data_IF_387558023079
#
_entry.id   IF_387558023079
#
_cell.length_a   1.000
_cell.length_b   1.000
_cell.length_c   1.000
_cell.angle_alpha   90.00
_cell.angle_beta   90.00
_cell.angle_gamma   90.00
#
_symmetry.space_group_name_H-M   'P 1'
#
loop_
_entity.id
_entity.type
_entity.pdbx_description
1 polymer ?
#
# COMPACT_ATOMS: atom_id res chain seq x y z
N UNK A 1 9.36 90.65 40.70
CA UNK A 1 9.57 90.45 39.79
C UNK A 1 10.72 89.02 39.18
N UNK A 2 9.94 87.88 38.86
CA UNK A 2 10.78 86.74 38.83
C UNK A 2 9.91 86.00 38.32
N UNK A 3 10.18 85.50 36.95
CA UNK A 3 9.56 84.55 35.91
C UNK A 3 9.84 83.80 36.34
N UNK A 4 8.85 82.82 36.61
CA UNK A 4 9.04 81.18 37.02
C UNK A 4 8.72 80.25 35.62
N UNK A 5 9.16 79.83 34.94
CA UNK A 5 9.39 78.91 33.60
C UNK A 5 9.08 77.30 34.23
N UNK A 6 7.78 76.96 33.97
CA UNK A 6 7.40 75.66 33.62
C UNK A 6 7.81 75.17 33.13
N UNK A 7 8.79 74.02 32.91
CA UNK A 7 9.39 73.03 32.22
C UNK A 7 7.72 71.83 32.35
N UNK A 8 7.19 71.44 31.06
CA UNK A 8 6.39 70.46 30.69
C UNK A 8 7.24 69.41 29.94
N UNK A 9 7.59 68.58 31.12
CA UNK A 9 8.00 66.91 30.38
C UNK A 9 6.55 66.37 29.82
N UNK A 10 6.53 66.36 28.71
CA UNK A 10 5.55 65.05 27.42
C UNK A 10 6.52 63.62 27.87
N UNK A 11 5.81 62.92 28.50
CA UNK A 11 6.00 61.08 28.37
C UNK A 11 5.84 60.67 27.38
N UNK A 12 6.01 60.28 26.28
CA UNK A 12 5.59 59.53 25.26
C UNK A 12 5.89 58.16 25.82
N UNK A 13 4.42 57.31 26.16
CA UNK A 13 4.22 55.95 26.70
C UNK A 13 4.22 55.53 25.34
N UNK A 14 4.79 55.16 24.89
CA UNK A 14 4.98 54.01 23.64
C UNK A 14 4.28 52.56 24.13
N UNK A 15 2.97 52.65 23.92
CA UNK A 15 2.57 51.25 23.54
C UNK A 15 2.85 50.34 22.38
N UNK A 16 3.64 49.48 22.58
CA UNK A 16 4.41 48.50 21.71
C UNK A 16 3.16 47.57 22.20
N UNK A 17 2.12 47.48 20.81
CA UNK A 17 1.21 46.75 20.42
C UNK A 17 1.95 45.16 20.06
N UNK A 18 2.70 43.93 20.66
CA UNK A 18 3.30 42.99 20.12
C UNK A 18 1.87 42.04 19.75
N UNK A 19 1.81 42.36 18.37
CA UNK A 19 0.49 41.29 17.90
C UNK A 19 1.16 40.10 17.84
N UNK A 20 0.83 39.29 18.47
CA UNK A 20 0.99 37.85 18.31
C UNK A 20 -0.17 37.01 17.70
N UNK A 21 0.62 37.13 16.16
CA UNK A 21 0.04 36.05 15.01
C UNK A 21 -0.09 34.64 15.72
N UNK A 22 -0.94 34.14 16.51
CA UNK A 22 -1.22 32.46 16.31
C UNK A 22 -1.20 31.89 14.73
N UNK A 23 -0.02 31.83 14.57
CA UNK A 23 -0.04 30.85 13.45
C UNK A 23 -1.09 29.65 13.89
N UNK A 24 -2.12 29.70 13.42
CA UNK A 24 -3.29 28.25 13.37
C UNK A 24 -2.48 27.36 11.99
N UNK A 25 -2.03 26.54 12.90
CA UNK A 25 -1.76 25.35 12.07
C UNK A 25 -3.05 24.54 11.08
N UNK A 26 -3.27 25.02 10.13
CA UNK A 26 -4.24 24.09 9.50
C UNK A 26 -3.48 22.86 9.06
N UNK A 27 -3.63 21.93 9.88
CA UNK A 27 -3.36 20.01 10.18
C UNK A 27 -3.82 20.06 8.39
N UNK A 28 -3.54 20.21 7.30
CA UNK A 28 -4.02 19.62 6.09
C UNK A 28 -3.92 17.91 6.27
N UNK A 29 -4.86 17.44 7.16
CA UNK A 29 -5.50 16.05 7.08
C UNK A 29 -5.44 15.77 6.00
N UNK A 30 -4.42 15.25 4.73
CA UNK A 30 -5.30 14.12 3.74
C UNK A 30 -5.71 13.00 4.63
N UNK A 31 -6.88 12.87 4.34
CA UNK A 31 -7.83 11.91 4.81
C UNK A 31 -7.69 10.67 4.21
N UNK A 32 -6.64 9.76 4.59
CA UNK A 32 -7.09 8.25 3.96
C UNK A 32 -8.62 8.10 3.67
N UNK A 33 -8.57 7.91 2.24
CA UNK A 33 -10.11 7.95 1.32
C UNK A 33 -10.40 6.71 2.46
N UNK A 34 -11.32 6.80 3.54
CA UNK A 34 -12.03 5.88 3.93
C UNK A 34 -12.59 5.09 2.61
N UNK A 35 -12.75 3.57 2.19
CA UNK A 35 -13.31 2.79 1.37
C UNK A 35 -14.75 2.85 1.63
N UNK A 36 -16.01 3.84 0.99
CA UNK A 36 -16.90 4.67 0.91
C UNK A 36 -17.43 2.99 1.19
N UNK A 37 -18.73 2.44 2.69
CA UNK A 37 -19.28 1.89 2.77
C UNK A 37 -20.17 1.75 1.64
N UNK A 38 -20.08 0.06 0.93
CA UNK A 38 -20.76 0.15 -0.62
C UNK A 38 -20.32 0.16 -1.87
N UNK A 39 -18.88 0.72 -2.00
CA UNK A 39 -18.22 0.77 -3.44
C UNK A 39 -17.78 -0.50 -3.41
N UNK A 40 -17.64 -1.26 -4.38
CA UNK A 40 -16.87 -2.04 -5.09
C UNK A 40 -15.35 -2.23 -5.17
N UNK A 41 -14.51 -2.73 -4.68
CA UNK A 41 -13.36 -3.05 -5.03
C UNK A 41 -12.57 -4.14 -5.56
N UNK A 42 -11.66 -4.45 -6.04
CA UNK A 42 -10.68 -5.44 -6.53
C UNK A 42 -8.75 -5.23 -6.22
N UNK A 43 -8.87 -6.89 -5.51
CA UNK A 43 -7.28 -6.87 -5.15
C UNK A 43 -6.56 -7.83 -6.11
N UNK A 44 -5.89 -7.66 -6.21
CA UNK A 44 -5.41 -8.01 -7.64
C UNK A 44 -3.83 -8.55 -7.00
N UNK A 45 -3.86 -10.09 -6.75
CA UNK A 45 -2.68 -10.66 -6.27
C UNK A 45 -1.96 -11.59 -7.36
N UNK A 46 -0.71 -10.64 -8.44
CA UNK A 46 0.70 -11.58 -9.05
C UNK A 46 1.21 -12.27 -8.32
N UNK A 47 1.32 -14.02 -8.76
CA UNK A 47 2.81 -14.45 -8.22
C UNK A 47 3.56 -14.54 -9.61
N UNK A 48 4.40 -13.92 -9.61
CA UNK A 48 5.21 -13.62 -10.29
C UNK A 48 7.11 -14.34 -9.96
N UNK A 49 7.70 -14.43 -11.07
CA UNK A 49 9.21 -14.55 -10.64
C UNK A 49 10.04 -14.09 -11.84
N UNK A 50 11.15 -13.63 -11.23
CA UNK A 50 12.33 -12.77 -12.97
C UNK A 50 13.12 -14.20 -13.02
N UNK A 51 12.83 -15.50 -12.69
CA UNK A 51 13.01 -16.84 -12.85
C UNK A 51 12.42 -17.19 -14.04
N UNK A 52 11.01 -16.80 -14.14
CA UNK A 52 9.76 -17.13 -15.32
C UNK A 52 9.94 -16.73 -16.22
N UNK A 53 10.55 -17.57 -17.39
CA UNK A 53 10.36 -16.60 -18.46
C UNK A 53 8.61 -16.38 -19.47
N UNK A 54 7.63 -17.10 -18.87
CA UNK A 54 6.40 -16.43 -19.08
C UNK A 54 5.86 -15.19 -18.16
N UNK A 55 6.69 -14.94 -17.15
CA UNK A 55 6.30 -13.88 -16.11
C UNK A 55 6.15 -12.25 -16.62
N UNK A 56 7.09 -12.12 -17.35
CA UNK A 56 7.28 -10.36 -17.71
C UNK A 56 5.92 -10.16 -18.97
N UNK A 57 5.24 -10.89 -19.16
CA UNK A 57 4.18 -10.66 -20.16
C UNK A 57 3.11 -10.55 -19.03
N UNK A 58 2.53 -11.01 -17.97
CA UNK A 58 1.80 -10.83 -16.83
C UNK A 58 2.20 -9.32 -16.10
N UNK A 59 3.51 -9.23 -15.62
CA UNK A 59 4.19 -8.18 -15.25
C UNK A 59 3.92 -7.12 -16.07
N UNK A 60 3.79 -6.54 -17.31
CA UNK A 60 3.85 -5.89 -18.27
C UNK A 60 1.92 -5.48 -18.27
N UNK A 61 1.35 -6.20 -18.09
CA UNK A 61 -0.19 -6.41 -18.53
C UNK A 61 -0.54 -5.81 -16.71
N UNK A 62 0.34 -5.95 -15.91
CA UNK A 62 -0.62 -5.11 -14.94
C UNK A 62 0.00 -4.10 -14.22
N UNK A 63 1.49 -3.58 -15.45
CA UNK A 63 1.91 -2.37 -15.11
C UNK A 63 1.01 -1.62 -15.50
N UNK A 64 0.21 -1.85 -16.99
CA UNK A 64 -0.36 -1.15 -17.56
C UNK A 64 -1.87 -0.68 -17.13
N UNK A 65 -2.43 -1.87 -16.46
CA UNK A 65 -3.70 -1.98 -15.41
C UNK A 65 -3.84 -0.80 -14.84
N UNK A 66 -2.61 -0.77 -14.03
CA UNK A 66 -2.07 0.13 -12.61
C UNK A 66 -2.19 1.43 -13.22
N UNK A 67 -1.77 1.57 -14.18
CA UNK A 67 -2.09 3.39 -14.71
C UNK A 67 -3.59 3.51 -15.31
N UNK A 68 -3.85 2.25 -15.48
CA UNK A 68 -5.33 2.83 -16.10
C UNK A 68 -6.43 3.00 -14.88
N UNK A 69 -6.36 2.40 -13.74
CA UNK A 69 -6.83 2.32 -12.50
C UNK A 69 -6.71 3.07 -11.22
N UNK A 70 -5.70 3.95 -11.53
CA UNK A 70 -5.27 4.95 -10.14
C UNK A 70 -6.27 5.55 -9.30
N UNK A 71 -7.43 6.02 -10.00
CA UNK A 71 -8.26 6.81 -9.23
C UNK A 71 -9.67 5.91 -8.86
N UNK A 72 -9.83 4.52 -9.36
CA UNK A 72 -10.52 3.44 -8.72
C UNK A 72 -9.84 2.32 -7.79
N UNK A 73 -10.92 1.90 -6.52
CA UNK A 73 -10.61 1.05 -5.65
C UNK A 73 -9.96 -0.01 -6.45
N UNK A 74 -8.77 -0.02 -6.88
CA UNK A 74 -8.11 -1.47 -7.43
C UNK A 74 -6.87 -1.45 -6.81
N UNK A 75 -6.41 -2.47 -6.06
CA UNK A 75 -4.68 -2.76 -5.42
C UNK A 75 -4.24 -3.79 -6.74
N UNK A 76 -2.89 -3.25 -6.50
CA UNK A 76 -2.30 -4.50 -7.21
C UNK A 76 -1.01 -4.62 -5.92
N UNK A 77 -0.94 -6.43 -6.09
CA UNK A 77 0.17 -6.24 -5.68
C UNK A 77 0.76 -7.98 -6.04
N UNK A 78 2.21 -7.51 -6.12
CA UNK A 78 3.27 -8.43 -7.11
C UNK A 78 3.83 -9.38 -5.75
N UNK A 79 3.53 -10.68 -5.45
CA UNK A 79 4.43 -11.57 -5.13
C UNK A 79 5.41 -12.52 -5.64
N UNK A 80 6.26 -11.86 -5.57
CA UNK A 80 7.85 -12.88 -6.06
C UNK A 80 7.88 -14.05 -5.40
N UNK A 81 7.68 -14.92 -5.54
CA UNK A 81 7.15 -16.39 -5.12
C UNK A 81 9.05 -17.30 -5.33
N UNK A 82 10.17 -17.78 -4.88
CA UNK A 82 10.89 -18.48 -4.25
C UNK A 82 11.29 -19.72 -5.13
N UNK A 83 10.03 -20.33 -5.67
CA UNK A 83 10.78 -21.75 -6.31
C UNK A 83 11.19 -21.50 -7.60
N UNK A 84 11.24 -20.84 -8.37
CA UNK A 84 12.14 -20.48 -9.14
C UNK A 84 13.23 -20.30 -9.21
N UNK A 85 14.27 -19.78 -8.08
CA UNK A 85 15.51 -19.57 -7.37
C UNK A 85 16.00 -20.50 -7.54
N UNK A 86 16.17 -22.11 -7.84
CA UNK A 86 16.49 -23.55 -7.85
C UNK A 86 17.30 -23.24 -9.30
N UNK A 87 16.32 -22.71 -10.43
CA UNK A 87 16.96 -22.76 -11.57
C UNK A 87 18.03 -21.70 -11.98
N UNK A 88 19.09 -21.27 -10.86
CA UNK A 88 20.30 -20.06 -11.11
C UNK A 88 20.26 -18.70 -11.14
N UNK A 89 18.82 -18.58 -11.11
CA UNK A 89 19.08 -16.92 -10.71
C UNK A 89 18.00 -16.55 -9.15
N UNK A 90 18.83 -16.07 -8.50
CA UNK A 90 17.95 -15.58 -7.67
C UNK A 90 17.23 -14.33 -7.47
N UNK A 91 15.62 -14.48 -7.39
CA UNK A 91 14.92 -13.09 -7.54
C UNK A 91 14.98 -12.49 -6.25
N UNK A 92 15.06 -11.26 -6.42
CA UNK A 92 15.91 -10.55 -5.02
C UNK A 92 14.68 -10.18 -4.52
N UNK A 93 13.40 -9.68 -5.15
CA UNK A 93 12.26 -9.70 -3.97
C UNK A 93 11.40 -10.69 -3.86
N UNK A 94 11.97 -12.16 -4.30
CA UNK A 94 11.56 -13.09 -3.65
C UNK A 94 11.26 -13.44 -2.04
N UNK A 95 10.17 -14.63 -1.24
CA UNK A 95 10.21 -14.65 -0.74
C UNK A 95 9.48 -15.68 -0.65
N UNK A 96 10.02 -16.65 0.86
CA UNK A 96 9.55 -18.21 1.26
C UNK A 96 7.84 -17.78 1.31
N UNK A 97 7.51 -16.89 1.72
CA UNK A 97 6.19 -16.52 2.48
C UNK A 97 5.53 -16.40 1.40
N UNK A 98 5.58 -16.09 -0.04
CA UNK A 98 5.21 -15.69 -0.52
C UNK A 98 4.92 -17.02 -1.73
N UNK A 99 5.16 -17.86 -1.67
CA UNK A 99 4.85 -19.02 -2.18
C UNK A 99 4.22 -20.03 -1.41
N UNK A 100 4.68 -20.09 0.02
CA UNK A 100 3.39 -20.19 1.22
C UNK A 100 1.78 -19.66 1.03
N UNK A 101 1.93 -18.15 0.80
CA UNK A 101 0.77 -17.91 0.03
C UNK A 101 0.12 -18.02 -1.11
N UNK A 102 0.58 -18.40 -1.97
CA UNK A 102 0.08 -19.37 -3.61
C UNK A 102 -0.21 -20.12 -2.98
N UNK A 103 0.52 -20.82 -2.10
CA UNK A 103 0.09 -22.22 -1.44
C UNK A 103 -1.06 -22.78 -1.03
N UNK A 104 -1.39 -21.64 0.02
CA UNK A 104 -2.66 -21.51 0.53
C UNK A 104 -4.31 -21.26 0.17
N UNK A 105 -3.62 -20.28 -1.45
CA UNK A 105 -4.75 -20.31 -2.33
C UNK A 105 -5.22 -21.33 -3.33
N UNK A 106 -3.96 -22.32 -3.08
CA UNK A 106 -4.25 -23.31 -3.79
C UNK A 106 -5.58 -24.49 -3.10
N UNK A 107 -5.30 -24.47 -1.81
CA UNK A 107 -5.77 -24.63 -0.85
C UNK A 107 -7.79 -24.70 -0.82
N UNK A 108 -7.59 -23.23 -0.56
CA UNK A 108 -8.91 -22.66 -0.63
C UNK A 108 -9.62 -22.53 -1.72
N UNK A 109 -9.19 -22.49 -3.02
CA UNK A 109 -9.68 -22.68 -4.22
C UNK A 109 -9.51 -23.86 -4.63
N UNK A 110 -9.41 -25.20 -4.39
CA UNK A 110 -9.40 -26.27 -4.76
C UNK A 110 -8.18 -26.63 -5.51
N UNK A 111 -7.19 -26.21 -5.82
CA UNK A 111 -6.54 -26.71 -7.22
C UNK A 111 -5.65 -27.20 -7.18
N UNK A 112 -5.40 -28.07 -8.46
CA UNK A 112 -4.38 -29.40 -8.04
C UNK A 112 -2.79 -28.90 -8.26
N UNK A 113 -2.51 -27.69 -8.61
CA UNK A 113 -1.11 -26.77 -8.63
C UNK A 113 -0.96 -25.57 -8.52
N UNK A 114 -0.09 -24.92 -8.28
CA UNK A 114 0.56 -23.45 -8.31
C UNK A 114 1.26 -23.52 -9.69
N UNK A 115 1.30 -22.63 -10.17
CA UNK A 115 2.18 -21.91 -11.09
C UNK A 115 2.49 -20.58 -11.36
N UNK A 116 2.95 -20.16 -12.20
CA UNK A 116 3.35 -18.73 -12.60
C UNK A 116 3.45 -18.34 -13.71
N UNK A 117 2.95 -17.26 -14.54
CA UNK A 117 2.37 -15.88 -13.80
C UNK A 117 0.76 -16.67 -13.73
N UNK A 118 0.57 -16.27 -11.90
CA UNK A 118 -1.32 -16.61 -11.45
C UNK A 118 -1.59 -15.40 -11.18
N UNK A 119 -2.48 -14.56 -11.41
CA UNK A 119 -3.49 -13.91 -10.68
C UNK A 119 -4.29 -14.71 -9.67
N UNK A 120 -4.24 -13.85 -9.07
CA UNK A 120 -6.06 -14.08 -8.18
C UNK A 120 -6.44 -12.90 -7.55
N UNK A 121 -8.16 -12.44 -7.53
CA UNK A 121 -8.73 -11.25 -7.57
C UNK A 121 -9.56 -11.46 -6.60
N UNK A 122 -9.48 -10.68 -5.82
CA UNK A 122 -10.31 -11.07 -4.37
C UNK A 122 -10.37 -12.08 -3.39
N UNK A 123 -9.36 -12.97 -3.69
CA UNK A 123 -9.44 -14.17 -2.81
C UNK A 123 -10.17 -15.49 -3.55
N UNK A 124 -10.97 -15.11 -4.54
CA UNK A 124 -12.24 -15.93 -5.05
C UNK A 124 -12.16 -16.61 -6.99
N UNK A 125 -11.40 -15.80 -7.42
CA UNK A 125 -10.96 -15.92 -8.86
C UNK A 125 -9.65 -15.83 -9.13
N UNK A 126 -9.32 -17.35 -9.57
CA UNK A 126 -7.61 -17.22 -10.27
C UNK A 126 -7.59 -17.24 -11.79
N UNK A 127 -6.74 -16.80 -12.33
CA UNK A 127 -6.34 -17.19 -13.75
C UNK A 127 -4.68 -17.46 -14.09
N UNK A 128 -4.82 -17.72 -15.45
CA UNK A 128 -3.21 -17.31 -15.85
C UNK A 128 -3.03 -16.09 -15.99
N UNK A 129 -2.01 -14.99 -15.36
CA UNK A 129 -1.40 -13.99 -15.01
C UNK A 129 -1.52 -13.15 -16.38
N UNK A 130 -1.07 -13.35 -17.61
CA UNK A 130 -1.44 -13.02 -19.43
C UNK A 130 -2.41 -12.74 -19.62
N UNK A 131 -3.88 -13.42 -18.83
CA UNK A 131 -5.11 -13.32 -19.61
C UNK A 131 -5.49 -11.65 -19.33
N UNK A 132 -5.42 -11.04 -20.17
CA UNK A 132 -5.92 -9.72 -20.12
C UNK A 132 -7.18 -9.34 -19.64
N UNK A 133 -8.22 -10.08 -21.04
CA UNK A 133 -9.53 -10.23 -20.70
C UNK A 133 -9.76 -10.37 -19.62
N UNK A 134 -9.53 -11.41 -18.95
CA UNK A 134 -9.84 -12.47 -18.27
C UNK A 134 -9.78 -11.35 -16.91
N UNK A 135 -9.17 -10.63 -16.68
CA UNK A 135 -8.52 -9.81 -16.21
C UNK A 135 -9.52 -7.84 -15.79
N UNK A 136 -9.45 -7.89 -16.93
CA UNK A 136 -10.37 -6.74 -16.94
C UNK A 136 -11.47 -7.01 -16.58
N UNK A 137 -12.21 -7.89 -16.78
CA UNK A 137 -13.78 -8.52 -16.96
C UNK A 137 -13.77 -8.64 -15.39
N UNK A 138 -12.85 -9.16 -14.73
CA UNK A 138 -12.25 -9.16 -13.28
C UNK A 138 -12.90 -7.89 -12.39
N UNK A 139 -11.65 -7.45 -13.16
CA UNK A 139 -11.60 -6.12 -12.13
C UNK A 139 -12.86 -5.42 -12.29
N UNK A 140 -14.09 -5.20 -12.99
CA UNK A 140 -15.29 -4.65 -13.48
C UNK A 140 -15.92 -5.07 -12.97
N UNK A 141 -15.97 -6.53 -12.88
CA UNK A 141 -17.58 -7.24 -12.25
C UNK A 141 -17.10 -7.15 -10.50
N UNK A 142 -15.68 -7.04 -10.36
CA UNK A 142 -15.66 -6.84 -8.50
C UNK A 142 -16.08 -5.38 -8.04
N UNK A 143 -15.57 -4.45 -9.01
CA UNK A 143 -15.64 -3.05 -8.79
C UNK A 143 -17.17 -2.84 -8.43
N UNK A 144 -18.01 -3.41 -9.24
CA UNK A 144 -19.57 -3.72 -8.87
C UNK A 144 -20.36 -4.49 -7.73
N UNK A 145 -19.40 -5.23 -6.88
CA UNK A 145 -19.90 -5.56 -5.89
C UNK A 145 -19.29 -4.68 -4.16
N UNK A 146 -20.40 -5.10 -3.68
CA UNK A 146 -20.61 -4.11 -2.76
C UNK A 146 -19.35 -4.67 -1.68
N UNK A 147 -18.67 -3.85 -1.03
CA UNK A 147 -17.09 -4.41 -0.21
C UNK A 147 -18.30 -4.75 1.29
N UNK A 148 -17.67 -6.02 2.21
CA UNK A 148 -18.47 -6.66 2.65
C UNK A 148 -17.98 -5.99 4.34
N UNK A 149 -16.76 -5.71 4.38
CA UNK A 149 -16.54 -4.88 5.08
C UNK A 149 -15.64 -3.32 4.69
N UNK A 150 -15.65 -2.42 6.04
CA UNK A 150 -14.81 -1.41 5.59
C UNK A 150 -13.44 -1.20 6.13
N UNK A 151 -12.58 -0.59 5.68
CA UNK A 151 -11.24 -0.84 6.59
C UNK A 151 -10.50 0.83 5.96
N UNK A 152 -9.71 1.44 7.19
CA UNK A 152 -9.22 2.22 6.86
C UNK A 152 -7.70 2.18 7.23
N UNK A 153 -6.83 2.61 6.67
CA UNK A 153 -5.58 2.85 7.52
C UNK A 153 -4.89 4.19 7.59
N UNK A 154 -4.73 4.89 8.68
CA UNK A 154 -4.79 6.46 9.05
C UNK A 154 -3.51 6.38 10.28
N UNK A 155 -3.39 7.61 10.63
CA UNK A 155 -2.00 7.73 11.53
C UNK A 155 -0.98 7.40 11.15
N UNK A 156 -0.67 7.74 9.93
CA UNK A 156 0.80 6.79 10.01
C UNK A 156 1.93 7.58 10.17
N UNK A 157 2.92 6.59 10.95
CA UNK A 157 3.87 7.91 11.34
C UNK A 157 5.29 7.01 11.26
N UNK A 158 5.78 7.74 10.78
CA UNK A 158 7.47 7.53 10.09
C UNK A 158 8.43 7.65 11.23
N UNK A 159 8.67 6.31 12.43
CA UNK A 159 10.33 6.96 12.91
C UNK A 159 11.19 5.99 12.70
N UNK A 160 12.58 6.28 12.41
CA UNK A 160 13.42 5.42 11.65
C UNK A 160 13.32 4.87 10.74
N UNK A 161 13.24 3.55 11.10
CA UNK A 161 13.26 2.06 10.75
C UNK A 161 11.93 1.68 10.69
N UNK A 162 11.04 2.57 11.32
CA UNK A 162 9.80 1.97 11.96
C UNK A 162 8.62 2.59 11.32
N UNK A 163 7.34 2.14 10.81
CA UNK A 163 6.13 2.92 10.69
C UNK A 163 4.60 2.60 11.66
N UNK A 164 4.37 3.33 12.26
CA UNK A 164 3.56 2.92 13.15
C UNK A 164 1.91 3.34 12.51
N UNK A 165 0.92 2.34 11.89
CA UNK A 165 -0.22 2.46 11.04
C UNK A 165 -1.35 2.08 12.53
N UNK A 166 -2.11 3.35 12.53
CA UNK A 166 -3.34 2.58 12.64
C UNK A 166 -4.10 2.03 12.33
N UNK A 167 -5.25 1.08 12.34
CA UNK A 167 -6.09 0.61 11.83
C UNK A 167 -7.62 0.94 11.87
N UNK A 168 -8.75 0.26 11.25
CA UNK A 168 -10.09 0.61 11.60
C UNK A 168 -10.77 -0.27 10.63
N UNK A 169 -11.84 -1.18 11.45
CA UNK A 169 -12.81 -2.09 10.43
C UNK A 169 -13.26 -2.43 10.89
N UNK A 170 -14.76 -3.10 10.23
CA UNK A 170 -15.80 -4.02 10.46
C UNK A 170 -15.36 -4.96 10.94
N UNK A 171 -16.03 -5.21 11.53
CA UNK A 171 -15.57 -6.71 12.76
C UNK A 171 -15.83 -7.74 11.66
N UNK A 172 -15.35 -8.68 11.29
CA UNK A 172 -15.95 -9.84 10.58
C UNK A 172 -15.15 -11.40 11.52
N UNK A 173 -16.36 -11.72 11.08
CA UNK A 173 -15.59 -13.42 12.07
C UNK A 173 -14.31 -14.09 11.17
N UNK A 174 -13.75 -14.84 12.12
CA UNK A 174 -12.62 -15.18 11.14
C UNK A 174 -11.82 -14.49 9.97
N UNK A 175 -11.65 -13.81 10.59
CA UNK A 175 -11.05 -12.67 9.80
C UNK A 175 -9.64 -11.77 10.11
N UNK A 176 -8.83 -12.07 8.87
CA UNK A 176 -7.28 -10.95 9.68
C UNK A 176 -6.99 -9.70 8.85
N UNK A 177 -6.56 -9.19 9.11
CA UNK A 177 -6.11 -8.15 8.52
C UNK A 177 -4.72 -8.22 7.91
N UNK A 178 -4.47 -7.95 6.43
CA UNK A 178 -3.19 -7.78 6.73
C UNK A 178 -2.92 -7.09 5.69
N UNK A 179 -1.75 -6.18 5.85
CA UNK A 179 -0.72 -4.86 5.59
C UNK A 179 0.17 -5.01 5.07
N UNK A 180 0.51 -5.23 3.56
CA UNK A 180 1.42 -5.25 2.88
C UNK A 180 2.31 -3.81 2.40
N UNK A 181 3.76 -3.93 3.14
CA UNK A 181 4.49 -2.73 2.35
C UNK A 181 4.61 -2.39 0.97
N UNK A 182 4.55 -2.08 -0.13
CA UNK A 182 4.64 -2.38 -1.62
C UNK A 182 5.39 -1.33 -1.86
N UNK A 183 6.67 -1.49 -2.63
CA UNK A 183 7.53 -0.54 -3.47
C UNK A 183 6.47 -0.98 -4.65
N UNK A 184 6.59 0.57 -5.11
CA UNK A 184 5.47 0.93 -6.55
C UNK A 184 6.41 0.87 -7.47
N UNK A 185 7.62 0.56 -7.80
CA UNK A 185 8.44 0.57 -9.19
C UNK A 185 10.13 -0.17 -8.74
N UNK A 186 10.20 -0.93 -9.19
CA UNK A 186 11.87 -1.75 -9.17
C UNK A 186 12.43 -2.17 -10.63
N UNK A 187 13.33 -1.92 -10.71
CA UNK A 187 13.93 -2.49 -12.42
C UNK A 187 15.49 -3.44 -12.28
N UNK A 188 15.17 -4.59 -12.23
CA UNK A 188 16.16 -5.34 -12.23
C UNK A 188 17.18 -5.83 -13.55
N UNK A 189 18.24 -5.87 -13.52
CA UNK A 189 18.89 -6.97 -14.37
C UNK A 189 19.47 -7.93 -14.32
N UNK A 190 18.19 -9.20 -14.75
CA UNK A 190 18.80 -10.46 -14.65
C UNK A 190 19.60 -11.18 -14.90
N UNK A 191 20.70 -11.64 -14.66
CA UNK A 191 22.17 -12.20 -15.09
C UNK A 191 22.16 -13.72 -15.15
N UNK A 192 21.07 -14.14 -14.88
CA UNK A 192 20.76 -16.31 -15.13
C UNK A 192 19.77 -16.56 -15.48
N UNK A 193 19.26 -17.66 -15.69
CA UNK A 193 18.32 -18.51 -15.47
C UNK A 193 17.50 -17.80 -17.11
N UNK A 194 16.19 -18.27 -17.11
CA UNK A 194 15.43 -18.16 -18.46
C UNK A 194 15.27 -16.68 -18.56
N UNK A 195 15.59 -16.16 -18.24
CA UNK A 195 15.81 -14.58 -18.78
C UNK A 195 16.72 -13.97 -18.34
N UNK A 196 17.96 -14.82 -18.82
CA UNK A 196 19.04 -13.78 -18.12
C UNK A 196 19.67 -12.85 -19.23
N UNK A 197 20.19 -11.84 -18.74
CA UNK A 197 20.85 -10.75 -19.90
C UNK A 197 19.64 -9.64 -20.25
N UNK A 198 18.13 -10.42 -19.60
CA UNK A 198 16.93 -9.23 -19.75
C UNK A 198 17.24 -8.18 -18.59
N UNK A 199 16.71 -7.14 -19.00
CA UNK A 199 16.04 -6.11 -17.27
C UNK A 199 15.09 -6.14 -17.77
N UNK A 200 14.46 -6.58 -16.53
CA UNK A 200 12.62 -6.46 -16.07
C UNK A 200 12.68 -5.54 -15.13
N UNK A 201 11.30 -4.69 -15.97
CA UNK A 201 10.34 -3.53 -14.48
C UNK A 201 9.12 -4.21 -13.77
N UNK A 202 9.12 -3.94 -12.81
CA UNK A 202 8.24 -4.95 -11.84
C UNK A 202 7.77 -3.63 -11.13
N UNK A 203 6.04 -3.71 -10.99
CA UNK A 203 5.30 -2.27 -10.39
C UNK A 203 4.73 -3.09 -9.30
N UNK A 204 4.30 -2.74 -8.44
CA UNK A 204 3.54 -2.94 -6.92
C UNK A 204 3.80 -4.11 -5.87
N UNK A 205 5.62 -4.12 -6.32
CA UNK A 205 6.21 -4.93 -5.43
C UNK A 205 5.85 -5.42 -4.29
N UNK A 206 5.12 -6.50 -3.61
CA UNK A 206 4.97 -6.69 -1.99
C UNK A 206 6.76 -6.86 -1.80
N UNK A 207 6.80 -6.05 -0.43
CA UNK A 207 8.48 -6.46 0.23
C UNK A 207 8.38 -7.10 1.76
N UNK A 208 7.08 -6.79 2.32
CA UNK A 208 7.02 -7.37 3.69
C UNK A 208 5.29 -7.40 3.38
N UNK A 209 4.65 -8.36 4.10
CA UNK A 209 3.04 -8.80 5.05
C UNK A 209 3.37 -8.53 6.32
N UNK A 210 1.82 -8.12 7.07
CA UNK A 210 2.05 -8.36 8.17
C UNK A 210 0.31 -8.51 8.18
N UNK A 211 0.49 -10.17 8.76
CA UNK A 211 -1.24 -10.26 9.15
C UNK A 211 -1.64 -10.21 11.09
N UNK A 212 -2.54 -9.97 11.30
CA UNK A 212 -3.48 -8.90 12.14
C UNK A 212 -4.29 -9.88 12.48
N UNK A 213 -4.63 -10.58 13.49
CA UNK A 213 -5.26 -11.42 14.35
C UNK A 213 -6.67 -10.48 14.71
N UNK A 214 -7.87 -10.31 14.21
CA UNK A 214 -8.62 -9.39 14.31
C UNK A 214 -9.31 -9.45 15.71
N UNK A 215 -9.82 -10.78 16.12
CA UNK A 215 -10.41 -11.46 17.32
C UNK A 215 -11.88 -10.53 17.37
N UNK A 216 -12.58 -10.08 16.60
CA UNK A 216 -13.54 -9.16 16.83
C UNK A 216 -13.06 -8.06 17.63
N UNK A 217 -11.85 -7.35 17.57
CA UNK A 217 -11.25 -6.22 16.99
C UNK A 217 -11.64 -4.79 15.86
N UNK A 218 -12.02 -4.09 16.34
CA UNK A 218 -12.33 -3.24 15.50
C UNK A 218 -11.19 -1.92 14.76
N UNK A 219 -10.42 -1.92 15.89
CA UNK A 219 -9.50 -0.70 15.78
C UNK A 219 -8.25 -1.46 16.06
N UNK A 220 -6.97 -0.84 16.13
CA UNK A 220 -5.52 -1.40 16.71
C UNK A 220 -4.54 -0.53 16.16
N UNK A 221 -3.35 -0.85 16.83
CA UNK A 221 -2.09 0.04 15.88
C UNK A 221 -1.25 -1.00 15.64
N UNK A 222 -0.77 -0.93 14.85
CA UNK A 222 0.35 -2.11 14.18
C UNK A 222 1.72 -1.57 13.56
N UNK A 223 2.79 -1.75 13.90
CA UNK A 223 4.24 -1.54 13.43
C UNK A 223 4.66 -2.46 12.01
N UNK A 224 5.29 -1.98 10.72
CA UNK A 224 5.65 -2.25 9.93
C UNK A 224 7.41 -1.91 9.60
N UNK A 225 8.28 -2.82 9.31
CA UNK A 225 9.26 -2.17 9.13
C UNK A 225 10.02 -1.71 8.05
N UNK A 226 10.18 -0.57 7.65
CA UNK A 226 10.69 0.43 6.63
C UNK A 226 12.27 -0.31 6.06
N UNK A 227 12.02 -0.42 4.49
CA UNK A 227 13.70 -0.45 4.16
C UNK A 227 14.76 0.36 4.32
N UNK A 228 16.32 -0.12 4.23
CA UNK A 228 17.40 1.11 4.40
C UNK A 228 17.13 2.01 3.83
N UNK A 229 17.20 3.17 3.31
CA UNK A 229 17.34 4.37 2.56
C UNK A 229 15.64 4.67 1.96
N UNK A 230 14.52 4.20 2.57
CA UNK A 230 13.03 4.19 2.86
C UNK A 230 13.00 5.85 2.40
N UNK A 231 12.04 5.93 1.25
CA UNK A 231 11.60 6.95 0.49
C UNK A 231 10.25 7.15 0.10
N UNK A 232 9.55 7.96 1.43
CA UNK A 232 7.84 7.93 1.10
C UNK A 232 7.41 7.76 0.07
N UNK A 233 7.78 7.97 -1.17
CA UNK A 233 7.24 8.69 -2.58
C UNK A 233 7.14 6.88 -3.29
N UNK A 234 8.28 6.59 -3.03
CA UNK A 234 8.42 4.85 -3.36
C UNK A 234 7.60 3.85 -3.20
N UNK A 235 7.06 4.41 -2.06
CA UNK A 235 6.02 3.24 -1.56
C UNK A 235 5.07 3.38 -1.32
N UNK A 236 3.89 1.89 -0.75
CA UNK A 236 2.62 2.58 0.04
C UNK A 236 2.12 1.39 0.88
N UNK A 237 1.16 1.62 1.24
CA UNK A 237 0.42 0.38 2.18
C UNK A 237 -0.45 0.26 1.58
N UNK A 238 -0.86 -1.27 1.24
CA UNK A 238 -2.26 -1.67 0.85
C UNK A 238 -2.47 -2.26 2.11
N UNK A 239 -3.64 -2.40 2.57
CA UNK A 239 -4.59 -3.37 3.68
C UNK A 239 -6.02 -3.91 3.06
N UNK A 240 -5.46 -5.00 3.52
CA UNK A 240 -6.98 -5.84 3.60
C UNK A 240 -7.58 -6.66 4.03
N UNK A 241 -8.96 -7.41 4.20
CA UNK A 241 -9.62 -7.95 5.44
C UNK A 241 -9.80 -9.00 4.92
N UNK A 242 -8.83 -10.05 4.79
CA UNK A 242 -8.95 -11.51 4.42
C UNK A 242 -9.70 -13.14 5.60
N UNK A 243 -11.03 -13.39 5.17
CA UNK A 243 -11.67 -14.34 5.46
C UNK A 243 -10.73 -15.81 5.42
N UNK A 244 -10.25 -16.46 6.73
CA UNK A 244 -9.18 -17.35 6.68
C UNK A 244 -9.52 -18.92 6.60
N UNK A 245 -11.09 -18.95 6.43
CA UNK A 245 -11.64 -20.15 6.05
C UNK A 245 -11.75 -20.37 4.57
N UNK A 246 -11.79 -19.33 3.78
CA UNK A 246 -11.57 -19.24 2.47
C UNK A 246 -10.96 -18.65 1.57
N UNK A 247 -10.45 -17.70 2.05
CA UNK A 247 -9.26 -16.35 1.35
C UNK A 247 -9.93 -15.56 0.71
N UNK A 248 -11.72 -15.58 0.86
CA UNK A 248 -12.16 -14.40 0.37
C UNK A 248 -11.73 -12.66 0.54
N UNK A 249 -11.40 -11.72 0.49
CA UNK A 249 -10.83 -10.67 0.88
C UNK A 249 -12.47 -9.83 0.75
N UNK A 250 -12.25 -9.58 1.62
CA UNK A 250 -13.68 -8.50 2.26
C UNK A 250 -14.19 -7.52 2.00
N UNK A 251 -12.85 -6.34 2.05
CA UNK A 251 -12.65 -5.26 1.96
C UNK A 251 -11.24 -4.91 2.28
N UNK A 252 -10.94 -3.41 1.40
CA UNK A 252 -9.53 -2.99 1.24
C UNK A 252 -9.34 -1.60 0.98
N UNK A 253 -8.20 -1.25 1.37
CA UNK A 253 -7.45 0.30 1.47
C UNK A 253 -6.40 0.55 1.12
N UNK A 254 -5.73 1.69 0.46
CA UNK A 254 -4.34 2.07 0.13
C UNK A 254 -4.01 3.36 1.30
N UNK A 255 -2.74 3.19 1.69
CA UNK A 255 -2.68 4.66 2.75
C UNK A 255 -0.83 4.97 1.85
N UNK A 256 -0.65 6.27 1.54
CA UNK A 256 0.50 6.81 1.40
C UNK A 256 1.07 7.49 2.31
N UNK A 257 2.57 7.33 2.63
CA UNK A 257 3.19 7.52 3.80
C UNK A 257 3.51 9.10 3.64
N UNK A 258 3.31 9.61 4.49
CA UNK A 258 3.45 11.33 4.77
C UNK A 258 4.93 11.61 4.41
N UNK A 259 4.74 13.02 3.49
CA UNK A 259 6.29 13.63 2.71
C UNK A 259 6.78 14.09 4.10
N UNK A 260 7.92 14.37 4.19
CA UNK A 260 8.67 15.27 5.17
C UNK A 260 8.27 16.65 5.29
N UNK A 261 8.42 17.30 5.51
CA UNK A 261 7.59 18.88 6.35
C UNK A 261 8.32 19.76 5.25
N UNK A 262 9.81 19.31 4.89
CA UNK A 262 10.70 20.28 3.80
C UNK A 262 10.55 20.07 2.43
N UNK A 263 9.23 18.71 2.22
CA UNK A 263 8.71 18.78 0.69
C UNK A 263 7.33 19.40 0.29
N UNK A 264 6.62 19.71 1.81
CA UNK A 264 5.60 19.92 1.44
C UNK A 264 5.33 21.88 0.71
N UNK A 265 6.75 22.60 0.90
CA UNK A 265 6.90 24.10 0.43
C UNK A 265 7.26 23.77 -1.12
N UNK A 266 7.30 23.18 -1.50
CA UNK A 266 8.15 23.57 -3.44
C UNK A 266 6.92 23.18 -4.27
N UNK A 267 5.60 23.08 -4.13
CA UNK A 267 4.51 23.85 -5.23
C UNK A 267 3.62 25.15 -5.03
#
# INVERSE_FOLDING_TARGET
MSSFRIFIAIACLGLAATVTQAFTFIKGEKTAKLGTPGKGFAVIELFTSEGCSSCPSADALVARVEKEVTDKPVYILAYHVDYWNRLGWKDVFSKPEYSARQSQYADWLNLSSVYTPQIVVNGRKEFVGSEEGTLRNAIKSDLEIAAKSDLALTDIKVDGDKATIHYTTGAVKNSVLIVALVEKNATTKVQRGENGGRILSHVQIVTQLKSVALNNSKDGTENISLPHGFDPQKWELIGFVQNEANGEITGATKAEFPLPVSAQVSN
#
